data_IF_045063747281
#
_entry.id   IF_045063747281
#
_cell.length_a   1.000
_cell.length_b   1.000
_cell.length_c   1.000
_cell.angle_alpha   90.00
_cell.angle_beta   90.00
_cell.angle_gamma   90.00
#
_symmetry.space_group_name_H-M   'P 1'
#
loop_
_entity.id
_entity.type
_entity.pdbx_description
1 polymer ?
#
# COMPACT_ATOMS: atom_id res chain seq x y z
N UNK A 1 -3.10 -12.73 6.18
CA UNK A 1 -2.60 -12.53 4.15
C UNK A 1 -0.60 -12.65 4.90
N UNK A 2 -0.10 -13.57 3.95
CA UNK A 2 1.39 -13.67 4.36
C UNK A 2 1.75 -12.21 4.08
N UNK A 3 2.88 -11.67 4.87
CA UNK A 3 3.50 -10.67 4.45
C UNK A 3 4.38 -10.78 3.31
N UNK A 4 4.35 -9.67 2.35
CA UNK A 4 5.77 -9.61 0.88
C UNK A 4 6.23 -8.62 1.06
N UNK A 5 7.89 -8.46 0.43
CA UNK A 5 8.58 -7.68 0.14
C UNK A 5 8.85 -8.08 -1.65
N UNK A 6 9.11 -6.48 -2.20
CA UNK A 6 8.93 -6.58 -3.60
C UNK A 6 10.14 -5.52 -3.43
N UNK A 7 10.97 -5.65 -4.61
CA UNK A 7 12.19 -5.03 -5.06
C UNK A 7 12.09 -4.77 -6.37
N UNK A 8 11.21 -5.21 -7.57
CA UNK A 8 11.06 -5.47 -8.35
C UNK A 8 9.95 -4.19 -8.84
N UNK A 9 10.35 -2.75 -9.78
CA UNK A 9 9.48 -1.72 -9.84
C UNK A 9 8.33 -2.42 -10.86
N UNK A 10 8.14 -3.30 -11.51
CA UNK A 10 6.84 -3.51 -12.74
C UNK A 10 5.89 -4.85 -11.71
N UNK A 11 6.50 -5.56 -10.75
CA UNK A 11 5.93 -6.24 -10.00
C UNK A 11 5.15 -5.32 -8.99
N UNK A 12 6.41 -4.65 -8.45
CA UNK A 12 5.40 -3.25 -7.16
C UNK A 12 4.41 -2.87 -8.06
N UNK A 13 4.04 -2.36 -8.78
CA UNK A 13 3.16 -1.48 -9.60
C UNK A 13 1.99 -2.42 -10.10
N UNK A 14 2.42 -3.49 -10.10
CA UNK A 14 1.29 -4.68 -10.32
C UNK A 14 0.15 -5.10 -9.11
N UNK A 15 1.15 -5.25 -8.12
CA UNK A 15 0.72 -5.57 -7.03
C UNK A 15 0.13 -4.57 -6.21
N UNK A 16 0.11 -2.93 -6.44
CA UNK A 16 -0.49 -1.93 -6.24
C UNK A 16 -1.70 -1.82 -6.70
N UNK A 17 -1.94 -1.94 -7.85
CA UNK A 17 -2.74 -2.26 -8.88
C UNK A 17 -4.30 -2.79 -8.56
N UNK A 18 -3.82 -4.11 -7.73
CA UNK A 18 -4.70 -5.15 -7.34
C UNK A 18 -4.99 -5.08 -6.02
N UNK A 19 -4.60 -3.97 -5.55
CA UNK A 19 -4.98 -3.50 -3.44
C UNK A 19 -5.91 -2.68 -4.06
N UNK A 20 -7.12 -2.94 -3.21
CA UNK A 20 -8.11 -2.13 -3.11
C UNK A 20 -8.22 -1.65 -1.40
N UNK A 21 -8.64 -0.88 -0.88
CA UNK A 21 -8.72 -0.33 0.53
C UNK A 21 -10.11 0.26 0.76
N UNK A 22 -11.08 -0.75 1.85
CA UNK A 22 -12.69 0.27 1.94
C UNK A 22 -12.35 0.21 3.37
N UNK A 23 -13.46 0.82 3.99
CA UNK A 23 -13.53 1.25 5.59
C UNK A 23 -13.59 2.60 5.65
N UNK A 24 -13.36 3.24 7.17
CA UNK A 24 -12.96 4.28 7.62
C UNK A 24 -11.20 4.40 7.66
N UNK A 25 -11.77 6.41 7.26
CA UNK A 25 -10.24 6.71 7.07
C UNK A 25 -9.94 6.71 5.44
N UNK A 26 -8.67 6.66 5.13
CA UNK A 26 -8.46 6.19 3.58
C UNK A 26 -8.93 5.17 2.90
N UNK A 27 -9.26 5.60 1.65
CA UNK A 27 -10.06 4.47 1.08
C UNK A 27 -9.92 4.73 -0.60
N UNK A 28 -9.52 3.94 -1.02
CA UNK A 28 -9.23 4.00 -2.94
C UNK A 28 -9.63 1.99 -3.26
N UNK A 29 -10.32 2.79 -4.76
CA UNK A 29 -10.44 0.97 -5.20
C UNK A 29 -8.97 0.55 -6.14
N UNK A 30 -8.40 1.85 -5.80
CA UNK A 30 -6.85 1.40 -6.84
C UNK A 30 -5.62 1.66 -6.01
N UNK A 31 -5.05 1.01 -5.07
CA UNK A 31 -3.54 1.95 -4.56
C UNK A 31 -2.52 2.83 -5.67
N UNK A 32 -2.39 1.64 -6.85
CA UNK A 32 -1.82 2.19 -8.15
C UNK A 32 -2.02 3.64 -8.12
N UNK A 33 -3.37 3.65 -8.11
CA UNK A 33 -3.86 5.21 -8.40
C UNK A 33 -3.05 6.72 -7.62
N UNK A 34 -3.25 6.01 -6.48
CA UNK A 34 -2.70 7.04 -5.61
C UNK A 34 -1.38 7.16 -4.69
N UNK A 35 -0.57 6.11 -5.81
CA UNK A 35 0.98 5.95 -5.16
C UNK A 35 0.99 6.89 -6.48
N UNK A 36 0.34 6.83 -7.89
CA UNK A 36 1.11 7.85 -9.07
C UNK A 36 1.02 8.96 -8.86
N UNK A 37 -0.88 9.32 -8.13
CA UNK A 37 -0.95 10.57 -8.15
C UNK A 37 0.11 11.75 -7.07
N UNK A 38 0.57 11.04 -6.03
CA UNK A 38 1.22 11.13 -4.94
C UNK A 38 3.35 10.86 -5.63
N UNK A 39 3.39 10.93 -6.57
CA UNK A 39 4.48 10.84 -7.74
C UNK A 39 5.48 9.84 -7.68
N UNK A 40 5.28 8.83 -7.10
CA UNK A 40 5.59 7.36 -6.79
C UNK A 40 5.74 6.41 -8.19
N UNK A 41 6.70 6.75 -9.11
CA UNK A 41 6.12 6.10 -10.84
C UNK A 41 7.41 5.18 -10.57
N UNK A 42 8.61 5.12 -10.07
CA UNK A 42 9.70 4.44 -9.99
C UNK A 42 9.92 3.90 -8.52
N UNK A 43 9.17 2.92 -8.28
CA UNK A 43 9.19 2.73 -6.95
C UNK A 43 10.05 1.32 -6.65
N UNK A 44 10.83 1.58 -5.92
CA UNK A 44 12.39 0.47 -5.84
C UNK A 44 11.52 -0.36 -4.59
N UNK A 45 10.96 -0.18 -3.56
CA UNK A 45 10.93 -0.81 -2.66
C UNK A 45 9.26 -1.32 -1.50
N UNK A 46 8.73 -2.18 -2.10
CA UNK A 46 7.41 -2.39 -1.30
C UNK A 46 7.59 -3.23 -0.16
N UNK A 47 6.83 -3.18 0.99
CA UNK A 47 6.61 -3.70 1.98
C UNK A 47 4.97 -3.77 2.43
N UNK A 48 4.46 -5.15 2.25
CA UNK A 48 3.32 -5.34 2.53
C UNK A 48 3.17 -6.23 4.29
N UNK A 49 2.21 -5.81 4.75
CA UNK A 49 2.45 -6.60 6.54
C UNK A 49 0.94 -6.70 7.09
N UNK A 50 1.11 -7.15 8.29
CA UNK A 50 -0.49 -7.52 8.82
C UNK A 50 -1.43 -7.84 8.30
N UNK A 51 -2.40 -7.81 8.83
CA UNK A 51 -3.99 -8.23 8.18
C UNK A 51 -5.25 -7.45 8.36
N UNK A 52 -5.70 -6.95 7.05
CA UNK A 52 -7.08 -5.71 7.40
C UNK A 52 -8.64 -6.98 6.66
N UNK A 53 -9.72 -6.81 7.09
CA UNK A 53 -10.49 -7.69 6.61
C UNK A 53 -11.36 -6.79 5.21
N UNK A 54 -11.16 -5.40 5.58
CA UNK A 54 -11.47 -4.09 5.01
C UNK A 54 -10.51 -3.80 3.52
N UNK A 55 -8.92 -4.72 3.39
CA UNK A 55 -8.01 -4.46 2.53
C UNK A 55 -8.04 -5.69 1.70
N UNK A 56 -8.49 -5.18 0.31
CA UNK A 56 -8.14 -6.47 -0.53
C UNK A 56 -7.55 -6.72 -1.76
N UNK A 57 -6.96 -7.64 -1.89
CA UNK A 57 -6.21 -8.17 -3.08
C UNK A 57 -6.55 -8.86 -3.54
N UNK A 58 -6.74 -8.21 -5.18
CA UNK A 58 -7.37 -9.34 -6.43
C UNK A 58 -8.77 -9.55 -5.99
N UNK A 59 -9.43 -8.73 -5.32
CA UNK A 59 -10.90 -8.85 -4.75
C UNK A 59 -11.39 -9.44 -3.80
N UNK A 60 -10.12 -10.66 -3.34
CA UNK A 60 -9.97 -11.26 -1.87
C UNK A 60 -10.11 -10.17 -0.74
N UNK A 61 -11.04 -10.34 0.06
CA UNK A 61 -10.49 -9.86 1.65
C UNK A 61 -9.52 -10.11 2.34
N UNK A 62 -8.84 -9.64 3.17
CA UNK A 62 -7.78 -9.93 4.25
C UNK A 62 -7.14 -9.74 3.87
N UNK A 63 -6.64 -9.10 2.93
CA UNK A 63 -5.29 -8.11 2.62
C UNK A 63 -4.25 -7.49 3.75
N UNK A 64 -2.99 -6.86 3.20
CA UNK A 64 -2.30 -6.00 4.14
C UNK A 64 -3.36 -5.14 4.84
N UNK A 65 -2.74 -4.69 6.43
CA UNK A 65 -3.15 -3.93 6.86
C UNK A 65 -1.99 -2.85 6.53
N UNK A 66 -0.67 -2.78 6.26
CA UNK A 66 0.58 -1.69 6.30
C UNK A 66 0.85 -1.98 5.02
N UNK A 67 1.18 -0.69 4.14
CA UNK A 67 1.78 -0.71 2.80
C UNK A 67 2.55 0.25 3.23
N UNK A 68 4.36 -0.06 2.75
CA UNK A 68 5.01 0.72 2.53
C UNK A 68 5.64 0.67 1.54
N UNK A 69 5.47 1.67 0.54
CA UNK A 69 6.25 2.23 -0.96
C UNK A 69 7.12 2.99 -0.58
N UNK A 70 8.66 2.80 -1.41
CA UNK A 70 9.76 3.61 -1.09
C UNK A 70 10.34 3.90 -2.91
N UNK A 71 10.54 5.31 -2.96
CA UNK A 71 11.33 5.67 -4.25
C UNK A 71 12.26 6.44 -3.73
N UNK A 72 13.57 6.42 -3.89
CA UNK A 72 14.94 6.43 -3.39
C UNK A 72 14.68 6.87 -2.17
N UNK A 73 14.36 8.55 -2.00
CA UNK A 73 14.76 9.01 -0.19
C UNK A 73 13.02 9.37 0.10
N UNK A 74 11.72 9.41 -0.76
CA UNK A 74 10.40 9.38 -0.48
C UNK A 74 9.91 7.67 -0.03
N UNK A 75 9.26 7.81 1.26
CA UNK A 75 8.55 6.69 1.73
C UNK A 75 7.43 6.62 2.19
N UNK A 76 6.54 6.70 1.46
CA UNK A 76 5.07 6.46 1.17
C UNK A 76 4.13 5.45 2.00
N UNK A 77 3.63 5.41 3.77
CA UNK A 77 3.23 4.71 4.73
C UNK A 77 1.81 4.64 4.29
N UNK A 78 1.16 3.59 4.18
CA UNK A 78 0.02 3.47 4.51
C UNK A 78 -0.05 2.43 5.39
N UNK A 79 -1.05 2.68 6.68
CA UNK A 79 -1.11 1.99 7.88
C UNK A 79 -2.57 2.10 8.28
N UNK A 80 -3.28 0.84 8.38
CA UNK A 80 -4.58 0.53 9.57
C UNK A 80 -4.56 -0.48 10.10
N UNK A 81 -5.78 -1.14 10.26
CA UNK A 81 -5.85 -2.42 11.32
C UNK A 81 -7.24 -2.19 11.40
N UNK A 82 -7.81 -3.51 12.03
CA UNK A 82 -9.15 -3.73 12.22
C UNK A 82 -9.72 -2.97 13.19
N UNK A 83 -10.39 -2.50 13.05
CA UNK A 83 -10.81 -1.14 13.91
C UNK A 83 -10.27 0.25 13.74
N UNK A 84 -9.47 0.30 12.95
CA UNK A 84 -8.53 1.32 13.35
C UNK A 84 -8.58 1.87 11.82
N UNK A 85 -8.87 3.58 12.26
CA UNK A 85 -8.77 4.13 10.24
C UNK A 85 -7.28 4.23 9.83
N UNK A 86 -7.80 4.02 8.72
CA UNK A 86 -6.32 4.38 8.06
C UNK A 86 -5.87 5.58 7.93
N UNK A 87 -4.55 5.50 8.17
CA UNK A 87 -3.97 6.77 7.48
C UNK A 87 -2.61 6.97 6.34
N UNK A 88 -2.68 7.67 5.88
CA UNK A 88 -1.57 7.85 4.84
C UNK A 88 -0.22 8.80 5.11
N UNK A 89 0.81 8.37 5.17
CA UNK A 89 2.23 9.55 5.71
C UNK A 89 3.18 9.25 4.57
N UNK A 90 3.89 10.49 4.08
CA UNK A 90 4.87 10.56 3.36
C UNK A 90 5.96 10.94 4.06
N UNK A 91 7.19 10.10 4.12
CA UNK A 91 8.23 10.86 4.90
C UNK A 91 9.68 11.22 3.99
N UNK A 92 10.52 11.67 3.89
CA UNK A 92 11.54 11.83 3.29
C UNK A 92 12.47 11.09 4.23
N UNK A 93 13.47 9.99 3.80
CA UNK A 93 14.36 9.52 4.81
C UNK A 93 15.78 10.12 4.42
N UNK A 94 16.56 10.95 5.34
CA UNK A 94 17.77 11.49 5.18
C UNK A 94 18.92 11.03 4.19
#
# INVERSE_FOLDING_TARGET
MHPITIQNPDEILNVLADVSLRGTGFTTESLLDYVLEEGFTEPIFLNASGEDPTAFFKGQPNAWAIYQVREWKRVLTISGGPGQERRVRITETP
#
